data_IF_309999034829
#
_entry.id   IF_309999034829
#
_cell.length_a   1.000
_cell.length_b   1.000
_cell.length_c   1.000
_cell.angle_alpha   90.00
_cell.angle_beta   90.00
_cell.angle_gamma   90.00
#
_symmetry.space_group_name_H-M   'P 1'
#
loop_
_entity.id
_entity.type
_entity.pdbx_description
1 polymer ?
#
# COMPACT_ATOMS: atom_id res chain seq x y z
N UNK A 1 3.13 18.79 -23.58
CA UNK A 1 2.33 19.11 -21.65
C UNK A 1 3.83 19.00 -20.98
N UNK A 2 3.96 20.56 -20.48
CA UNK A 2 4.97 20.28 -19.94
C UNK A 2 4.79 20.41 -18.22
N UNK A 3 4.82 19.06 -17.63
CA UNK A 3 4.84 18.52 -16.51
C UNK A 3 5.29 19.94 -15.18
N UNK A 4 4.79 20.61 -14.50
CA UNK A 4 5.22 21.75 -13.38
C UNK A 4 5.62 20.29 -12.33
N UNK A 5 6.62 20.46 -12.65
CA UNK A 5 6.97 19.52 -10.50
C UNK A 5 6.93 20.56 -9.59
N UNK A 6 5.93 20.71 -9.32
CA UNK A 6 6.07 21.29 -7.73
C UNK A 6 7.11 20.66 -6.38
N UNK A 7 7.80 20.80 -6.38
CA UNK A 7 8.80 20.81 -4.98
C UNK A 7 8.33 21.17 -3.60
N UNK A 8 7.03 19.70 -3.44
CA UNK A 8 6.74 20.47 -1.87
C UNK A 8 6.49 19.42 -1.22
N UNK A 9 7.57 18.67 -0.48
CA UNK A 9 7.67 17.55 0.70
C UNK A 9 8.56 18.23 1.87
N UNK A 10 7.51 18.44 3.02
CA UNK A 10 7.73 18.59 3.87
C UNK A 10 8.45 17.44 4.79
N UNK A 11 10.29 17.14 4.40
CA UNK A 11 10.83 15.74 4.98
C UNK A 11 10.75 15.75 6.25
N UNK A 12 10.57 16.66 6.53
CA UNK A 12 11.03 16.36 8.33
C UNK A 12 9.93 15.15 9.24
N UNK A 13 9.36 14.52 8.55
CA UNK A 13 8.75 13.07 9.35
C UNK A 13 9.09 12.20 8.59
N UNK A 14 10.07 12.18 7.61
CA UNK A 14 10.63 11.15 6.78
C UNK A 14 11.86 10.14 7.48
N UNK A 15 12.03 11.06 8.67
CA UNK A 15 13.65 10.72 9.56
C UNK A 15 12.67 9.72 10.50
N UNK A 16 12.20 9.40 10.43
CA UNK A 16 11.68 7.93 11.53
C UNK A 16 11.40 6.82 10.74
N UNK A 17 11.19 6.56 9.53
CA UNK A 17 10.93 5.69 8.29
C UNK A 17 12.47 5.81 8.01
N UNK A 18 13.48 6.37 8.22
CA UNK A 18 14.95 5.64 8.37
C UNK A 18 15.36 4.28 9.17
N UNK A 19 14.72 4.20 10.34
CA UNK A 19 14.85 3.20 11.59
C UNK A 19 13.58 2.31 11.29
N UNK A 20 12.14 2.19 10.96
CA UNK A 20 11.11 2.03 10.81
C UNK A 20 11.78 0.88 9.56
N UNK A 21 12.19 1.05 8.45
CA UNK A 21 12.23 0.36 6.89
C UNK A 21 13.13 -0.95 7.63
N UNK A 22 14.18 -0.38 7.69
CA UNK A 22 15.61 -1.35 8.27
C UNK A 22 14.60 -2.71 9.08
N UNK A 23 13.95 -2.53 9.78
CA UNK A 23 13.37 -3.48 11.16
C UNK A 23 12.00 -3.94 10.34
N UNK A 24 11.36 -3.27 9.30
CA UNK A 24 10.51 -4.53 8.57
C UNK A 24 10.97 -4.77 8.00
N UNK A 25 12.34 -5.73 7.87
CA UNK A 25 12.41 -6.95 7.04
C UNK A 25 12.03 -7.90 7.88
N UNK A 26 11.34 -8.08 8.99
CA UNK A 26 10.13 -9.47 8.89
C UNK A 26 9.22 -9.77 8.07
N UNK A 27 9.03 -8.38 7.35
CA UNK A 27 8.03 -8.93 5.96
C UNK A 27 8.15 -10.10 5.09
N UNK A 28 9.71 -10.55 4.79
CA UNK A 28 10.31 -11.35 4.13
C UNK A 28 9.61 -13.12 4.84
N UNK A 29 8.74 -13.14 6.16
CA UNK A 29 8.20 -13.90 6.66
C UNK A 29 6.97 -14.54 5.46
N UNK A 30 6.69 -13.20 4.57
CA UNK A 30 5.25 -13.59 3.86
C UNK A 30 5.41 -13.20 2.77
N UNK A 31 6.62 -11.84 1.87
CA UNK A 31 6.82 -11.32 1.07
C UNK A 31 8.20 -12.24 0.33
N UNK A 32 8.64 -12.04 -0.80
CA UNK A 32 9.74 -12.58 -1.15
C UNK A 32 10.81 -10.97 -1.64
N UNK A 33 11.69 -11.43 -1.76
CA UNK A 33 12.49 -9.98 -2.57
C UNK A 33 12.12 -10.35 -4.11
N UNK A 34 11.33 -9.44 -4.83
CA UNK A 34 10.64 -9.76 -6.07
C UNK A 34 11.73 -9.19 -7.07
N UNK A 35 11.78 -10.29 -8.48
CA UNK A 35 13.09 -9.52 -9.34
C UNK A 35 13.03 -7.90 -9.89
N UNK A 36 13.63 -7.70 -10.08
CA UNK A 36 13.78 -6.22 -11.14
C UNK A 36 13.83 -7.00 -12.72
N UNK A 37 13.22 -7.02 -13.57
CA UNK A 37 12.92 -7.28 -14.63
C UNK A 37 13.19 -5.81 -15.98
N UNK A 38 14.21 -6.39 -16.54
CA UNK A 38 14.12 -5.48 -17.66
C UNK A 38 12.74 -5.65 -18.92
N UNK A 39 12.11 -4.44 -19.13
CA UNK A 39 10.84 -4.62 -20.29
C UNK A 39 11.49 -4.19 -21.40
N UNK A 40 12.33 -5.45 -22.05
CA UNK A 40 12.68 -5.13 -23.38
C UNK A 40 11.95 -4.46 -24.12
N UNK A 41 10.98 -5.24 -24.72
CA UNK A 41 9.51 -4.53 -25.63
C UNK A 41 9.69 -2.97 -25.32
N UNK A 42 9.10 -3.09 -24.10
CA UNK A 42 8.87 -0.89 -23.72
C UNK A 42 10.06 -0.47 -23.77
N UNK A 43 11.03 -1.06 -23.61
CA UNK A 43 12.44 -0.01 -23.31
C UNK A 43 12.50 0.61 -24.77
N UNK A 44 12.63 -0.50 -25.91
CA UNK A 44 13.34 -0.16 -27.37
C UNK A 44 11.77 0.94 -27.83
N UNK A 45 10.46 0.41 -27.55
CA UNK A 45 9.53 1.79 -27.74
C UNK A 45 9.30 2.73 -27.49
N UNK A 46 9.86 2.87 -25.94
CA UNK A 46 10.16 4.39 -25.27
C UNK A 46 11.68 5.04 -25.69
N UNK A 47 12.49 4.47 -26.14
CA UNK A 47 13.88 4.55 -26.13
C UNK A 47 14.39 4.87 -25.03
N UNK A 48 14.24 3.95 -24.11
CA UNK A 48 14.89 4.40 -22.29
C UNK A 48 15.29 2.51 -22.25
N UNK A 49 16.13 2.51 -20.71
CA UNK A 49 16.09 1.68 -20.14
C UNK A 49 15.19 1.34 -19.13
N UNK A 50 13.98 0.53 -19.48
CA UNK A 50 13.12 0.53 -18.31
C UNK A 50 13.24 -0.89 -17.74
N UNK A 51 12.87 -1.21 -16.43
CA UNK A 51 12.78 -1.90 -15.54
C UNK A 51 11.45 -1.74 -14.60
N UNK A 52 10.96 -3.39 -14.53
CA UNK A 52 9.94 -3.53 -13.15
C UNK A 52 10.07 -4.14 -12.06
N UNK A 53 9.84 -3.35 -10.79
CA UNK A 53 9.89 -4.48 -10.17
C UNK A 53 8.51 -5.33 -9.82
N UNK A 54 8.52 -6.88 -9.67
CA UNK A 54 7.66 -7.49 -10.01
C UNK A 54 6.88 -8.10 -8.66
N UNK A 55 6.18 -6.62 -7.74
CA UNK A 55 4.87 -6.91 -6.94
C UNK A 55 3.79 -7.95 -7.36
N UNK A 56 3.83 -8.24 -8.63
CA UNK A 56 2.59 -9.19 -8.86
C UNK A 56 3.36 -10.68 -8.64
N UNK A 57 4.88 -10.87 -8.71
CA UNK A 57 4.95 -12.15 -8.18
C UNK A 57 4.47 -12.72 -6.60
N UNK A 58 4.33 -11.44 -5.88
CA UNK A 58 4.06 -11.61 -4.16
C UNK A 58 2.79 -12.99 -4.37
N UNK A 59 3.17 -13.75 -3.25
CA UNK A 59 2.21 -14.51 -2.68
C UNK A 59 0.44 -14.88 -2.71
N UNK A 60 0.55 -13.20 -3.04
CA UNK A 60 -1.20 -11.98 -3.15
C UNK A 60 -0.79 -11.45 -4.83
N UNK A 61 0.14 -11.66 -5.51
CA UNK A 61 -0.45 -10.92 -6.38
C UNK A 61 -0.02 -9.25 -6.27
N UNK A 62 0.73 -8.78 -4.98
CA UNK A 62 0.62 -7.69 -4.91
C UNK A 62 1.32 -7.20 -3.78
N UNK A 63 1.96 -6.02 -4.04
CA UNK A 63 3.07 -5.59 -2.64
C UNK A 63 2.34 -5.21 -1.44
N UNK A 64 1.06 -5.59 -1.00
CA UNK A 64 -0.30 -5.21 0.39
C UNK A 64 0.39 -6.41 1.13
N UNK A 65 0.61 -7.42 0.90
CA UNK A 65 1.38 -8.54 2.29
C UNK A 65 2.58 -7.83 3.09
N UNK A 66 3.32 -7.01 2.33
CA UNK A 66 4.51 -6.29 3.15
C UNK A 66 4.03 -5.07 3.99
N UNK A 67 3.40 -4.57 4.45
CA UNK A 67 2.64 -3.48 4.99
C UNK A 67 1.59 -3.68 5.99
N UNK A 68 0.75 -4.76 5.65
CA UNK A 68 -0.07 -5.76 6.18
C UNK A 68 0.63 -6.60 7.66
N UNK A 69 1.54 -7.47 6.79
CA UNK A 69 2.47 -8.43 7.94
C UNK A 69 3.25 -7.28 8.80
N UNK A 70 3.60 -6.01 8.19
CA UNK A 70 4.79 -5.28 9.07
C UNK A 70 3.52 -4.80 10.10
N UNK A 71 2.70 -4.33 9.92
CA UNK A 71 1.87 -3.94 10.94
C UNK A 71 1.62 -4.68 11.90
N UNK A 72 1.20 -5.84 11.73
CA UNK A 72 -0.09 -7.04 12.31
C UNK A 72 1.50 -7.43 13.34
N UNK A 73 2.48 -7.56 13.12
CA UNK A 73 3.74 -8.67 13.75
C UNK A 73 4.10 -7.59 14.71
N UNK A 74 4.41 -6.30 14.72
CA UNK A 74 4.43 -5.67 15.20
C UNK A 74 3.28 -4.89 16.51
N UNK A 75 2.28 -5.49 16.40
CA UNK A 75 1.09 -5.60 17.31
C UNK A 75 1.64 -6.33 19.07
N UNK A 76 1.52 -5.26 20.17
CA UNK A 76 1.19 -6.37 21.62
C UNK A 76 0.44 -7.65 21.26
N UNK A 77 1.19 -8.60 21.93
CA UNK A 77 0.27 -9.90 22.23
C UNK A 77 -1.39 -9.67 22.07
N UNK A 78 -1.80 -8.95 23.01
CA UNK A 78 -3.17 -8.35 23.91
C UNK A 78 -3.42 -7.90 22.96
N UNK A 79 -3.41 -7.19 21.93
CA UNK A 79 -4.12 -6.65 20.78
C UNK A 79 -3.80 -7.74 19.31
N UNK A 80 -3.06 -8.68 19.52
CA UNK A 80 -3.31 -9.61 18.45
C UNK A 80 -4.13 -10.36 18.95
N UNK A 81 -4.49 -11.22 20.19
CA UNK A 81 -5.26 -12.29 20.74
C UNK A 81 -6.60 -11.92 20.39
N UNK A 82 -6.90 -10.37 20.48
CA UNK A 82 -7.91 -9.61 20.40
C UNK A 82 -8.61 -9.83 18.89
N UNK A 83 -7.83 -10.36 17.93
CA UNK A 83 -7.57 -10.25 16.65
C UNK A 83 -8.06 -8.97 15.84
N UNK A 84 -7.80 -9.19 14.75
CA UNK A 84 -7.60 -7.76 13.33
C UNK A 84 -9.02 -7.79 13.01
N UNK A 85 -9.12 -6.44 11.73
CA UNK A 85 -10.17 -6.38 10.99
C UNK A 85 -9.51 -5.28 10.38
N UNK A 86 -10.11 -5.50 9.02
CA UNK A 86 -10.00 -4.76 7.94
C UNK A 86 -11.51 -4.36 6.70
N UNK A 87 -10.94 -3.12 5.78
CA UNK A 87 -12.07 -3.16 5.36
C UNK A 87 -11.80 -2.82 3.68
N UNK A 88 -11.98 -3.82 2.91
CA UNK A 88 -11.23 -4.19 1.61
C UNK A 88 -11.74 -5.16 0.79
N UNK A 89 -12.15 -4.86 -0.98
CA UNK A 89 -12.22 -5.45 -2.04
C UNK A 89 -11.48 -6.67 -2.44
N UNK A 90 -10.12 -5.86 -2.76
CA UNK A 90 -8.49 -6.21 -2.95
C UNK A 90 -7.70 -6.65 -2.31
N UNK A 91 -6.46 -6.21 -2.86
CA UNK A 91 -4.95 -6.63 -2.47
C UNK A 91 -4.59 -6.15 -0.94
N UNK A 92 -5.43 -5.30 -0.17
CA UNK A 92 -5.15 -5.25 1.24
C UNK A 92 -5.45 -6.38 1.80
N UNK A 93 -7.04 -6.99 1.72
CA UNK A 93 -8.15 -7.99 2.19
C UNK A 93 -7.16 -9.16 2.22
N UNK A 94 -6.78 -9.43 1.06
CA UNK A 94 -5.38 -10.60 0.86
C UNK A 94 -4.52 -10.34 1.56
N UNK A 95 -4.01 -9.14 1.51
CA UNK A 95 -2.11 -9.22 2.70
C UNK A 95 -2.83 -9.59 4.07
N UNK A 96 -3.83 -8.66 4.64
CA UNK A 96 -4.44 -8.60 6.11
C UNK A 96 -4.41 -10.11 6.40
N UNK A 97 -5.22 -10.74 5.39
CA UNK A 97 -5.85 -12.34 5.89
C UNK A 97 -4.54 -13.13 6.23
N UNK A 98 -3.49 -13.16 4.67
CA UNK A 98 -2.21 -13.69 4.59
C UNK A 98 -1.41 -13.46 5.77
N UNK A 99 -1.44 -12.30 6.51
CA UNK A 99 -0.47 -12.06 7.64
C UNK A 99 -0.97 -12.62 8.81
N UNK A 100 -2.54 -12.35 9.02
CA UNK A 100 -3.42 -13.42 10.56
C UNK A 100 -2.94 -14.41 10.45
N UNK A 101 -3.13 -15.44 8.90
CA UNK A 101 -3.19 -16.63 8.56
C UNK A 101 -1.60 -17.00 9.33
N UNK A 102 -0.28 -16.58 9.07
CA UNK A 102 1.19 -16.45 9.19
C UNK A 102 1.27 -16.81 10.75
N UNK A 103 0.83 -15.97 11.47
CA UNK A 103 0.78 -15.47 12.60
C UNK A 103 -0.25 -15.92 13.63
N UNK A 104 -1.18 -16.90 13.22
CA UNK A 104 -2.40 -17.52 13.56
C UNK A 104 -3.31 -16.56 14.74
N UNK A 105 -3.75 -15.64 13.91
CA UNK A 105 -4.98 -14.41 14.60
C UNK A 105 -6.03 -14.79 13.71
N UNK A 106 -6.81 -14.24 14.90
CA UNK A 106 -8.01 -14.11 14.00
C UNK A 106 -8.26 -12.74 13.31
N UNK A 107 -8.98 -13.13 11.89
CA UNK A 107 -9.24 -11.98 10.64
C UNK A 107 -10.49 -11.99 10.20
N UNK A 108 -10.62 -10.47 10.59
CA UNK A 108 -11.93 -10.31 9.84
C UNK A 108 -11.72 -9.22 8.90
N UNK A 109 -12.63 -9.50 7.74
CA UNK A 109 -12.34 -8.93 6.67
C UNK A 109 -14.03 -8.32 6.35
N UNK A 110 -14.01 -7.17 6.00
CA UNK A 110 -15.33 -6.45 5.84
C UNK A 110 -15.42 -6.21 4.05
N UNK A 111 -16.06 -6.72 3.54
CA UNK A 111 -16.33 -6.55 1.56
C UNK A 111 -17.74 -5.55 1.82
N UNK A 112 -18.07 -5.07 0.37
CA UNK A 112 -18.81 -4.71 0.21
C UNK A 112 -20.07 -6.06 -1.06
N UNK A 113 -20.72 -6.00 -0.55
CA UNK A 113 -21.63 -6.91 -1.18
C UNK A 113 -21.39 -7.02 -2.90
N UNK A 114 -21.02 -5.68 -3.34
CA UNK A 114 -20.41 -5.75 -5.32
C UNK A 114 -19.22 -6.45 -5.03
N UNK A 115 -18.25 -7.23 -3.99
CA UNK A 115 -17.42 -7.65 -3.95
C UNK A 115 -17.35 -8.97 -4.90
N UNK A 116 -15.77 -8.99 -6.15
CA UNK A 116 -15.90 -10.04 -7.17
C UNK A 116 -15.49 -11.21 -6.45
N UNK A 117 -16.20 -12.47 -6.77
CA UNK A 117 -16.46 -13.83 -5.77
C UNK A 117 -15.13 -14.26 -6.11
N UNK A 118 -14.17 -14.27 -7.20
CA UNK A 118 -12.72 -14.65 -7.15
C UNK A 118 -12.13 -13.81 -5.92
N UNK A 119 -12.25 -12.60 -5.61
CA UNK A 119 -11.83 -12.12 -4.42
C UNK A 119 -12.07 -12.13 -2.89
N UNK A 120 -13.54 -12.31 -2.95
CA UNK A 120 -14.09 -12.85 -1.69
C UNK A 120 -13.44 -14.49 -1.18
N UNK A 121 -13.38 -15.24 -2.37
CA UNK A 121 -12.97 -16.73 -2.53
C UNK A 121 -11.51 -16.73 -1.82
N UNK A 122 -10.68 -15.65 -2.62
CA UNK A 122 -9.07 -15.57 -2.28
C UNK A 122 -8.90 -15.49 -0.62
N UNK A 123 -10.05 -14.33 -0.04
CA UNK A 123 -9.62 -14.42 1.29
C UNK A 123 -10.32 -15.18 2.46
N UNK A 124 -11.84 -16.00 1.30
CA UNK A 124 -11.54 -16.70 2.77
C UNK A 124 -10.76 -18.49 2.22
N UNK A 125 -9.84 -18.36 1.72
CA UNK A 125 -8.57 -19.41 1.45
C UNK A 125 -7.55 -18.92 2.10
N UNK A 126 -7.07 -18.02 2.61
CA UNK A 126 -6.44 -17.20 3.55
C UNK A 126 -6.62 -17.59 4.61
N UNK A 127 -8.17 -18.11 5.09
CA UNK A 127 -8.48 -18.21 6.36
C UNK A 127 -9.73 -17.19 7.24
N UNK A 128 -9.67 -15.94 6.37
CA UNK A 128 -10.34 -14.85 7.13
C UNK A 128 -11.88 -15.24 7.26
N UNK A 129 -12.16 -14.69 8.30
CA UNK A 129 -13.94 -14.57 8.23
C UNK A 129 -14.05 -13.31 7.35
N UNK A 130 -15.10 -13.60 6.40
CA UNK A 130 -15.56 -11.78 5.99
C UNK A 130 -17.24 -11.77 5.92
N UNK A 131 -17.11 -10.37 6.19
CA UNK A 131 -18.24 -10.03 6.27
C UNK A 131 -18.72 -9.25 5.19
N UNK A 132 -19.64 -9.13 4.67
CA UNK A 132 -20.84 -8.85 3.59
C UNK A 132 -21.36 -7.41 3.70
N UNK A 133 -21.07 -6.30 3.53
CA UNK A 133 -22.22 -5.22 4.48
C UNK A 133 -22.00 -3.66 3.63
N UNK A 134 -23.10 -3.63 2.72
CA UNK A 134 -23.35 -2.46 2.17
C UNK A 134 -22.93 -2.85 0.55
N UNK A 135 -22.79 -1.16 -0.27
CA UNK A 135 -23.08 -1.63 -1.82
C UNK A 135 -21.42 -0.92 -2.43
N UNK A 136 -20.53 -0.52 -1.05
CA UNK A 136 -19.42 0.29 -1.35
C UNK A 136 -18.39 0.13 -0.60
N UNK A 137 -17.33 0.62 -0.56
CA UNK A 137 -16.23 0.73 0.11
C UNK A 137 -16.22 1.50 1.36
N UNK A 138 -17.21 3.05 1.03
CA UNK A 138 -17.03 3.64 2.49
C UNK A 138 -17.98 2.62 3.64
N UNK A 139 -19.35 2.34 2.79
CA UNK A 139 -20.17 1.17 3.74
C UNK A 139 -19.43 0.16 4.42
N UNK A 140 -18.53 -0.48 3.71
CA UNK A 140 -17.64 -1.47 4.69
C UNK A 140 -16.60 -1.17 5.63
N UNK A 141 -15.91 0.36 5.49
CA UNK A 141 -15.37 0.93 6.37
C UNK A 141 -16.46 1.53 7.58
N UNK A 142 -17.36 1.83 7.24
CA UNK A 142 -18.10 2.22 8.70
C UNK A 142 -18.66 0.82 9.21
N UNK A 143 -18.90 0.29 8.88
CA UNK A 143 -19.27 -1.48 9.78
C UNK A 143 -18.02 -1.59 10.23
N UNK A 144 -16.78 -1.96 9.60
CA UNK A 144 -15.51 -2.05 9.72
C UNK A 144 -14.76 -1.56 11.17
N UNK A 145 -15.34 -0.54 11.51
CA UNK A 145 -14.99 1.08 12.36
C UNK A 145 -15.91 0.60 13.43
N UNK A 146 -17.02 0.12 13.28
CA UNK A 146 -17.91 -0.42 14.30
C UNK A 146 -17.71 -1.71 15.09
N UNK A 147 -17.26 -2.53 14.20
CA UNK A 147 -16.93 -3.73 14.44
C UNK A 147 -15.50 -3.77 15.62
N UNK A 148 -14.83 -2.79 14.89
CA UNK A 148 -13.53 -2.61 15.50
C UNK A 148 -13.50 -2.66 17.05
N UNK A 149 -14.48 -1.46 17.28
CA UNK A 149 -15.21 -0.89 18.44
C UNK A 149 -15.83 -1.68 19.59
N UNK A 150 -16.37 -2.36 18.96
CA UNK A 150 -17.49 -2.90 19.76
C UNK A 150 -17.10 -4.42 20.25
N UNK A 151 -15.60 -5.07 19.29
CA UNK A 151 -15.12 -6.36 19.48
C UNK A 151 -13.51 -6.51 19.81
N UNK A 152 -13.32 -4.90 19.71
CA UNK A 152 -11.83 -4.28 20.34
C UNK A 152 -10.70 -4.90 19.46
N UNK A 153 -11.12 -5.34 18.31
CA UNK A 153 -9.95 -5.40 17.31
C UNK A 153 -9.76 -4.33 16.79
N UNK A 154 -8.32 -4.78 16.52
CA UNK A 154 -7.42 -4.02 15.55
C UNK A 154 -7.83 -3.79 14.18
N UNK A 155 -7.76 -2.24 13.90
CA UNK A 155 -8.16 -1.84 12.43
C UNK A 155 -6.65 -1.58 12.13
N UNK A 156 -6.38 -2.73 10.71
CA UNK A 156 -5.32 -1.97 9.88
C UNK A 156 -5.85 -1.58 8.47
N UNK A 157 -4.91 -0.24 8.76
CA UNK A 157 -5.18 0.40 7.60
C UNK A 157 -4.72 0.20 6.21
N UNK A 158 -5.31 0.35 5.27
CA UNK A 158 -4.34 0.03 4.11
C UNK A 158 -3.15 0.86 3.21
N UNK A 159 -3.12 1.81 4.04
CA UNK A 159 -1.98 3.05 3.46
C UNK A 159 -1.70 4.02 4.57
N UNK A 160 -1.98 4.39 5.43
CA UNK A 160 -2.40 5.83 6.38
C UNK A 160 -1.64 5.07 7.85
N UNK A 161 -0.47 4.46 7.76
CA UNK A 161 0.16 3.44 9.27
C UNK A 161 1.65 3.77 9.07
N UNK A 162 2.22 4.29 9.99
CA UNK A 162 3.72 3.91 9.91
C UNK A 162 4.44 2.56 9.45
N UNK A 163 3.93 1.95 10.27
CA UNK A 163 4.16 0.58 10.44
C UNK A 163 3.70 0.07 8.63
N UNK A 164 2.68 0.04 8.22
CA UNK A 164 1.98 -0.17 6.77
C UNK A 164 3.04 0.27 5.47
N UNK A 165 3.27 1.72 6.17
CA UNK A 165 4.45 2.79 4.85
C UNK A 165 5.74 1.83 5.49
N UNK A 166 6.54 1.80 6.27
CA UNK A 166 7.75 0.79 6.31
C UNK A 166 8.33 -0.56 5.68
N UNK A 167 6.72 -1.08 5.76
CA UNK A 167 6.77 -2.50 5.27
C UNK A 167 6.42 -2.37 3.81
N UNK A 168 5.90 -1.07 2.97
CA UNK A 168 6.29 -0.90 1.82
C UNK A 168 7.94 -0.37 1.46
N UNK A 169 8.08 0.45 2.21
CA UNK A 169 9.36 0.96 1.97
C UNK A 169 10.39 -0.17 1.99
N UNK A 170 10.35 -1.24 1.91
CA UNK A 170 11.25 -2.78 1.95
C UNK A 170 11.55 -2.58 -0.08
N UNK A 171 10.19 -2.07 -0.47
CA UNK A 171 10.33 -1.84 -2.18
C UNK A 171 11.69 -1.22 -2.37
N UNK A 172 11.56 -0.12 -1.84
CA UNK A 172 12.68 1.39 -1.91
C UNK A 172 13.89 0.89 -1.53
N UNK A 173 14.38 0.12 -0.62
CA UNK A 173 15.34 -1.13 -0.21
C UNK A 173 15.98 -2.15 -1.19
N UNK A 174 15.27 -2.83 -1.81
CA UNK A 174 15.60 -3.72 -2.47
C UNK A 174 15.98 -3.08 -3.89
N UNK A 175 15.03 -1.86 -4.22
CA UNK A 175 15.66 -1.28 -5.64
C UNK A 175 16.65 -0.74 -5.45
N UNK A 176 17.61 -0.04 -4.26
CA UNK A 176 18.28 0.56 -3.77
C UNK A 176 19.66 -0.58 -3.84
N UNK A 177 19.43 -1.72 -3.27
CA UNK A 177 20.02 -3.10 -3.40
C UNK A 177 20.54 -3.76 -4.87
N UNK A 178 19.85 -3.53 -5.81
CA UNK A 178 19.94 -3.47 -7.11
C UNK A 178 21.73 -3.00 -8.00
N UNK A 179 21.90 -3.94 -8.10
CA UNK A 179 22.85 -3.39 -9.22
C UNK A 179 22.71 -2.35 -10.22
N UNK A 180 21.84 -2.07 -10.52
CA UNK A 180 21.22 -1.35 -11.87
C UNK A 180 21.18 0.45 -11.41
N UNK A 181 22.10 1.63 -11.66
CA UNK A 181 21.49 2.88 -11.86
C UNK A 181 20.29 3.65 -12.05
N UNK A 182 19.31 3.43 -10.99
CA UNK A 182 18.42 4.00 -11.83
C UNK A 182 18.38 5.65 -11.58
N UNK A 183 17.64 6.30 -12.73
CA UNK A 183 17.59 7.75 -12.45
C UNK A 183 16.40 8.28 -11.95
N UNK A 184 15.12 7.21 -12.30
CA UNK A 184 13.38 7.93 -11.84
C UNK A 184 13.30 6.80 -11.68
N UNK A 185 12.07 6.62 -10.54
CA UNK A 185 11.34 5.62 -10.38
C UNK A 185 9.58 6.26 -10.59
N UNK A 186 9.15 5.38 -11.33
CA UNK A 186 7.62 5.56 -10.93
C UNK A 186 7.14 4.95 -10.48
N UNK A 187 6.03 4.97 -9.48
CA UNK A 187 5.02 4.33 -8.30
C UNK A 187 3.51 4.85 -8.74
N UNK A 188 3.01 3.82 -8.85
CA UNK A 188 1.30 3.75 -8.92
C UNK A 188 1.09 4.19 -7.49
N UNK A 189 -0.30 5.27 -7.47
CA UNK A 189 -0.55 6.25 -6.34
C UNK A 189 -2.50 6.02 -5.84
N UNK A 190 -2.69 5.06 -5.29
CA UNK A 190 -3.44 5.56 -4.56
C UNK A 190 -3.54 5.92 -3.12
N UNK A 191 -3.52 5.43 -2.04
CA UNK A 191 -3.53 6.65 -0.85
C UNK A 191 -2.32 6.45 -0.36
N UNK A 192 -1.20 6.69 -1.10
CA UNK A 192 0.25 7.34 -1.11
C UNK A 192 1.03 6.15 -0.32
N UNK A 193 0.69 5.28 0.62
CA UNK A 193 1.41 4.70 0.97
C UNK A 193 2.76 3.98 0.92
N UNK A 194 2.47 3.13 -0.66
CA UNK A 194 4.29 2.70 -1.02
C UNK A 194 4.92 3.85 -2.05
N UNK A 195 4.28 4.50 -2.54
CA UNK A 195 5.38 6.28 -2.41
C UNK A 195 5.76 7.00 -1.34
N UNK A 196 5.26 6.93 -0.52
CA UNK A 196 5.98 7.02 0.89
C UNK A 196 7.17 6.54 1.13
N UNK A 197 6.73 5.42 1.54
CA UNK A 197 7.45 4.31 1.91
C UNK A 197 8.94 4.28 1.03
N UNK A 198 8.81 4.01 -0.40
CA UNK A 198 9.98 3.91 -1.32
C UNK A 198 10.78 5.41 -1.46
N UNK A 199 9.30 6.70 -1.06
CA UNK A 199 10.20 7.95 -1.16
C UNK A 199 11.20 8.37 0.06
N UNK A 200 10.78 7.93 1.25
CA UNK A 200 11.29 7.93 2.13
C UNK A 200 12.67 7.25 2.92
N UNK A 201 12.82 6.41 1.86
CA UNK A 201 14.03 5.32 1.89
C UNK A 201 15.00 6.17 0.70
N UNK A 202 14.60 6.32 -0.64
CA UNK A 202 15.28 6.66 -1.58
C UNK A 202 16.12 8.04 -1.55
N UNK A 203 15.23 8.80 -1.19
CA UNK A 203 15.18 9.81 -1.10
C UNK A 203 16.45 10.41 0.14
N UNK A 204 16.43 9.33 0.98
CA UNK A 204 17.75 9.63 2.01
C UNK A 204 18.97 8.93 1.49
N UNK A 205 18.76 8.18 0.57
CA UNK A 205 20.25 7.38 -0.02
C UNK A 205 20.81 8.02 -1.27
N UNK A 206 19.46 8.25 -1.90
CA UNK A 206 19.89 8.41 -3.23
C UNK A 206 19.38 9.57 -3.70
N UNK A 207 19.69 10.85 -3.39
CA UNK A 207 18.92 12.27 -3.57
C UNK A 207 18.68 12.60 -5.23
N UNK A 208 19.43 12.00 -5.77
CA UNK A 208 19.39 12.40 -6.91
C UNK A 208 18.51 11.68 -8.12
N UNK A 209 18.17 10.19 -7.69
CA UNK A 209 17.16 9.90 -8.01
C UNK A 209 15.58 10.39 -8.01
N UNK A 210 15.26 10.37 -9.31
CA UNK A 210 13.60 11.52 -9.12
C UNK A 210 12.23 9.94 -9.11
N UNK A 211 11.60 10.41 -8.04
CA UNK A 211 10.48 9.72 -7.85
C UNK A 211 9.01 10.39 -8.51
N UNK A 212 8.30 9.81 -9.24
CA UNK A 212 7.04 10.19 -9.80
C UNK A 212 5.96 9.30 -9.75
N UNK A 213 5.32 10.06 -8.49
CA UNK A 213 3.86 9.31 -8.23
C UNK A 213 3.04 9.60 -9.33
N UNK A 214 2.46 8.06 -10.05
CA UNK A 214 1.11 8.08 -11.10
C UNK A 214 0.39 8.10 -10.55
N UNK A 215 -1.01 8.64 -10.85
CA UNK A 215 -2.38 8.36 -10.69
C UNK A 215 -3.22 8.47 -11.96
N UNK A 216 -4.35 7.35 -11.74
CA UNK A 216 -5.39 7.86 -12.90
C UNK A 216 -6.16 9.35 -12.60
N UNK A 217 -6.47 9.56 -13.70
CA UNK A 217 -7.32 11.39 -13.69
C UNK A 217 -8.11 11.09 -13.68
N UNK A 218 -9.06 10.32 -13.11
CA UNK A 218 -10.30 10.51 -12.53
C UNK A 218 -10.32 9.86 -10.64
N UNK A 219 -9.02 9.76 -10.01
CA UNK A 219 -8.72 8.58 -8.59
C UNK A 219 -7.23 9.78 -8.44
N UNK A 220 -6.89 11.11 -8.83
CA UNK A 220 -5.74 11.70 -9.32
C UNK A 220 -5.74 12.09 -7.26
N UNK A 221 -6.37 11.77 -6.04
CA UNK A 221 -6.52 12.24 -5.28
C UNK A 221 -4.98 13.09 -4.32
N UNK A 222 -3.59 12.65 -4.39
CA UNK A 222 -2.63 13.26 -4.48
C UNK A 222 -2.52 14.30 -5.10
N UNK A 223 -2.45 14.12 -6.15
CA UNK A 223 -2.84 15.67 -7.02
C UNK A 223 -3.33 16.65 -7.08
N UNK A 224 -5.03 16.66 -6.57
CA UNK A 224 -5.55 17.40 -5.74
C UNK A 224 -4.80 18.00 -4.06
N UNK A 225 -4.49 17.40 -3.77
CA UNK A 225 -4.01 17.55 -2.12
C UNK A 225 -2.32 18.17 -2.39
N UNK A 226 -2.02 17.93 -3.37
CA UNK A 226 -0.47 19.18 -3.95
C UNK A 226 -1.11 20.39 -4.37
N UNK A 227 -1.95 19.96 -5.15
CA UNK A 227 -2.22 21.40 -5.80
C UNK A 227 -3.04 22.81 -4.56
N UNK A 228 -3.60 21.81 -3.86
CA UNK A 228 -4.45 22.66 -2.85
C UNK A 228 -3.79 22.54 -2.01
N UNK A 229 -2.35 21.90 -0.99
CA UNK A 229 -2.04 22.10 -0.32
C UNK A 229 -2.72 21.70 1.51
N UNK A 230 -3.62 20.70 1.22
CA UNK A 230 -4.11 19.96 1.97
C UNK A 230 -4.76 18.56 1.54
N UNK A 231 -5.40 17.76 2.48
CA UNK A 231 -5.87 16.72 2.02
C UNK A 231 -7.35 16.71 1.53
N UNK A 232 -7.47 16.51 0.25
CA UNK A 232 -8.95 16.64 -0.93
C UNK A 232 -9.41 15.80 -0.81
N UNK A 233 -10.75 15.31 -0.01
CA UNK A 233 -11.22 14.23 -0.52
C UNK A 233 -11.97 14.13 -2.02
N UNK A 234 -12.10 13.17 -3.05
CA UNK A 234 -12.65 13.21 -4.39
C UNK A 234 -14.23 12.84 -4.26
N UNK A 235 -14.92 13.28 -4.62
CA UNK A 235 -16.57 12.98 -4.77
C UNK A 235 -16.64 11.69 -5.34
N UNK A 236 -15.87 11.33 -6.49
CA UNK A 236 -16.17 10.16 -7.24
C UNK A 236 -14.14 9.86 -7.92
N UNK A 237 -14.20 8.63 -7.55
CA UNK A 237 -13.09 7.76 -8.15
C UNK A 237 -13.91 6.75 -9.32
N UNK A 238 -12.99 6.68 -10.32
CA UNK A 238 -12.59 5.69 -11.17
C UNK A 238 -12.57 4.38 -10.95
N UNK A 239 -13.12 3.51 -11.77
CA UNK A 239 -13.10 1.88 -11.07
C UNK A 239 -12.24 1.15 -12.05
N UNK A 240 -11.56 2.10 -13.34
CA UNK A 240 -10.79 1.34 -14.30
C UNK A 240 -9.63 0.41 -13.77
N UNK A 241 -8.70 1.09 -12.81
CA UNK A 241 -7.43 0.63 -11.99
C UNK A 241 -7.70 0.93 -10.56
N UNK A 242 -8.73 -0.57 -10.13
CA UNK A 242 -9.47 -0.71 -8.86
C UNK A 242 -8.65 -0.52 -8.00
N UNK A 243 -6.83 -1.21 -7.76
CA UNK A 243 -5.71 -1.18 -7.23
C UNK A 243 -5.27 0.23 -6.69
N UNK A 244 -5.58 1.09 -6.98
CA UNK A 244 -5.24 2.95 -7.08
C UNK A 244 -6.51 3.44 -7.02
N UNK A 245 -8.23 3.03 -6.75
CA UNK A 245 -9.34 3.65 -7.22
C UNK A 245 -9.61 4.12 -5.52
N UNK A 246 -8.63 5.08 -4.94
CA UNK A 246 -8.60 5.69 -3.49
C UNK A 246 -8.97 7.19 -3.73
N UNK A 247 -10.21 7.61 -2.85
CA UNK A 247 -10.38 9.06 -2.90
C UNK A 247 -10.15 10.32 -2.03
N UNK A 248 -9.32 9.63 -1.43
CA UNK A 248 -7.87 10.58 -0.55
C UNK A 248 -6.72 10.17 0.04
N UNK A 249 -5.91 10.60 -0.21
CA UNK A 249 -4.65 10.57 0.33
C UNK A 249 -4.35 10.51 2.31
N UNK A 250 -3.54 9.39 2.58
CA UNK A 250 -3.62 9.28 3.49
C UNK A 250 -2.43 10.33 4.20
N UNK A 251 -3.02 10.44 5.79
CA UNK A 251 -2.06 12.18 6.50
C UNK A 251 -0.72 11.84 6.39
N UNK A 252 -0.48 10.50 6.86
CA UNK A 252 0.79 10.31 7.08
C UNK A 252 1.83 9.83 5.52
N UNK A 253 1.28 10.24 5.11
CA UNK A 253 1.71 10.28 3.42
C UNK A 253 1.78 11.33 2.44
N UNK A 254 1.28 12.70 3.08
CA UNK A 254 0.90 13.86 2.57
C UNK A 254 2.18 14.62 2.61
N UNK A 255 3.16 14.24 3.87
CA UNK A 255 4.03 15.22 4.62
C UNK A 255 4.77 14.38 4.63
#
# INVERSE_FOLDING_TARGET
MRLKIKKTGNFKNSKKYLKLIPEASVVYDVAIDSPTTHAVNLSIKENNNIYLKREDLQPIFSFKNRGAYNKIVNLSDKKKSLGIIAASAGNHAQGVALACKKLNIKCNIVMPVTAPENKLNNVKRLGAKVTLHGENLAHALVKASKMSKQNKYTFVHPFDDPFTIAGQGTIGKEILDDEINYDVIFVPVGGGGLLAGISAWVKQHKKKIKIIGVEVNDSACLTEALKSNKRVMLERVGLFADGVAVSQVGKNNLD
#
